data_IF_936859570624
#
_entry.id   IF_936859570624
#
_cell.length_a   1.000
_cell.length_b   1.000
_cell.length_c   1.000
_cell.angle_alpha   90.00
_cell.angle_beta   90.00
_cell.angle_gamma   90.00
#
_symmetry.space_group_name_H-M   'P 1'
#
loop_
_entity.id
_entity.type
_entity.pdbx_description
1 polymer ?
#
# COMPACT_ATOMS: atom_id res chain seq x y z
N UNK A 1 -30.61 0.63 11.39
CA UNK A 1 -29.49 0.34 11.64
C UNK A 1 -28.42 0.44 11.12
N UNK A 2 -27.20 1.53 11.32
CA UNK A 2 -26.16 1.90 10.24
C UNK A 2 -25.21 0.56 10.18
N UNK A 3 -24.76 0.47 9.57
CA UNK A 3 -24.17 -1.03 9.72
C UNK A 3 -22.77 -0.21 9.49
N UNK A 4 -21.48 -0.38 9.91
CA UNK A 4 -20.51 0.04 9.72
C UNK A 4 -19.56 -1.07 8.71
N UNK A 5 -18.77 -0.20 7.66
CA UNK A 5 -18.53 -1.28 7.21
C UNK A 5 -16.98 -0.97 7.04
N UNK A 6 -16.12 -1.74 7.56
CA UNK A 6 -14.79 -1.53 8.01
C UNK A 6 -14.05 -1.97 6.18
N UNK A 7 -13.38 -1.11 5.68
CA UNK A 7 -12.87 -1.13 4.09
C UNK A 7 -11.18 -1.62 4.78
N UNK A 8 -11.01 -2.48 3.72
CA UNK A 8 -9.47 -3.45 4.17
C UNK A 8 -8.57 -2.17 3.51
N UNK A 9 -7.70 -1.92 4.96
CA UNK A 9 -6.69 -0.83 4.25
C UNK A 9 -5.42 -2.08 3.38
N UNK A 10 -4.55 -1.55 2.14
CA UNK A 10 -3.95 -2.07 1.50
C UNK A 10 -2.68 -1.16 1.39
N UNK A 11 -1.56 -1.63 2.38
CA UNK A 11 0.09 -0.89 1.32
C UNK A 11 0.22 -1.70 0.45
N UNK A 12 0.65 -0.66 -0.44
CA UNK A 12 1.69 -0.91 -1.98
C UNK A 12 3.14 -0.40 -1.07
N UNK A 13 4.25 -0.96 -1.28
CA UNK A 13 5.55 -0.50 -1.11
C UNK A 13 6.43 -0.71 -2.69
N UNK A 14 6.14 0.80 -3.37
CA UNK A 14 6.75 1.01 -4.51
C UNK A 14 5.95 0.94 -5.59
N UNK A 15 6.30 1.98 -6.66
CA UNK A 15 5.60 2.79 -7.66
C UNK A 15 5.67 2.84 -8.42
N UNK A 16 6.95 1.71 -9.26
CA UNK A 16 7.22 1.51 -10.46
C UNK A 16 5.99 1.01 -11.14
N UNK A 17 6.56 0.71 -12.26
CA UNK A 17 5.13 -0.16 -13.17
C UNK A 17 4.62 -1.10 -12.58
N UNK A 18 4.95 -2.11 -11.84
CA UNK A 18 4.37 -2.98 -11.30
C UNK A 18 3.33 -2.79 -10.13
N UNK A 19 3.80 -1.46 -9.18
CA UNK A 19 3.21 -1.57 -8.14
C UNK A 19 2.34 -0.57 -8.43
N UNK A 20 2.20 0.51 -9.67
CA UNK A 20 1.10 1.10 -10.17
C UNK A 20 0.03 0.38 -10.80
N UNK A 21 0.74 -0.57 -11.49
CA UNK A 21 -0.91 -1.85 -11.99
C UNK A 21 -1.16 -2.43 -11.07
N UNK A 22 -1.11 -2.87 -9.90
CA UNK A 22 -1.75 -3.43 -8.70
C UNK A 22 -2.74 -2.06 -7.83
N UNK A 23 -1.81 -0.64 -7.94
CA UNK A 23 -2.84 0.25 -7.18
C UNK A 23 -4.14 0.90 -8.17
N UNK A 24 -3.67 0.53 -9.30
CA UNK A 24 -4.87 0.82 -10.53
C UNK A 24 -6.01 0.20 -10.68
N UNK A 25 -5.42 -1.71 -10.27
CA UNK A 25 -6.38 -2.66 -10.33
C UNK A 25 -7.37 -2.84 -8.67
N UNK A 26 -6.52 -2.24 -7.72
CA UNK A 26 -7.27 -1.85 -6.52
C UNK A 26 -8.35 -1.07 -6.80
N UNK A 27 -8.28 -0.31 -7.07
CA UNK A 27 -9.16 1.00 -7.31
C UNK A 27 -10.25 0.85 -8.64
N UNK A 28 -10.04 0.02 -9.09
CA UNK A 28 -11.17 -0.73 -9.71
C UNK A 28 -12.06 -1.36 -9.49
N UNK A 29 -11.78 -1.92 -7.85
CA UNK A 29 -12.90 -2.79 -6.73
C UNK A 29 -12.44 -1.79 -5.92
N UNK A 30 -14.10 -1.27 -5.45
CA UNK A 30 -13.74 0.17 -4.95
C UNK A 30 -13.81 0.25 -3.54
N UNK A 31 -13.69 -0.93 -2.77
CA UNK A 31 -13.85 -1.72 -1.27
C UNK A 31 -12.31 -1.66 -0.37
N UNK A 32 -11.74 -1.12 -0.83
CA UNK A 32 -10.16 -0.84 -0.50
C UNK A 32 -10.01 0.97 0.09
N UNK A 33 -9.54 0.65 1.11
CA UNK A 33 -8.42 1.86 1.11
C UNK A 33 -6.71 2.15 1.10
N UNK A 34 -6.24 2.39 -0.02
CA UNK A 34 -5.11 2.50 -0.53
C UNK A 34 -4.04 3.07 -0.05
N UNK A 35 -2.76 2.56 0.53
CA UNK A 35 -1.71 3.23 1.67
C UNK A 35 -0.38 3.10 0.10
N UNK A 36 0.52 4.09 -0.69
CA UNK A 36 1.37 3.67 -1.21
C UNK A 36 2.54 4.60 -0.88
N UNK A 37 3.45 3.70 -0.28
CA UNK A 37 5.26 4.09 -0.29
C UNK A 37 5.81 4.00 -1.09
N UNK A 38 6.04 5.30 -1.62
CA UNK A 38 6.73 5.82 -2.69
C UNK A 38 7.84 6.59 -2.29
N UNK A 39 9.05 7.16 -3.10
CA UNK A 39 9.43 8.33 -2.86
C UNK A 39 9.62 9.38 -4.18
N UNK A 40 8.65 8.58 -4.95
CA UNK A 40 8.01 9.65 -6.43
C UNK A 40 7.38 10.77 -5.78
N UNK A 41 8.08 12.34 -6.44
CA UNK A 41 7.01 13.20 -6.22
C UNK A 41 6.27 13.52 -7.41
N UNK A 42 6.39 12.92 -8.59
CA UNK A 42 5.14 12.93 -9.68
C UNK A 42 3.93 12.29 -9.20
N UNK A 43 2.83 12.27 -8.53
CA UNK A 43 1.82 11.76 -7.87
C UNK A 43 0.79 12.21 -7.44
N UNK A 44 0.33 12.98 -8.51
CA UNK A 44 -0.37 14.19 -8.00
C UNK A 44 -1.92 13.28 -8.21
N UNK A 45 -1.74 12.82 -9.64
CA UNK A 45 -3.08 12.01 -9.81
C UNK A 45 -3.03 11.07 -8.92
N UNK A 46 -2.42 10.03 -8.40
CA UNK A 46 -2.50 8.92 -6.92
C UNK A 46 -2.72 9.72 -5.73
N UNK A 47 -2.22 10.79 -5.23
CA UNK A 47 -2.98 11.47 -4.23
C UNK A 47 -4.01 11.51 -4.12
N UNK A 48 -5.23 11.97 -4.93
CA UNK A 48 -6.35 12.39 -5.42
C UNK A 48 -7.51 10.56 -5.00
N UNK A 49 -6.75 9.68 -4.95
CA UNK A 49 -7.26 8.27 -4.50
C UNK A 49 -6.69 7.27 -3.50
N UNK A 50 -5.65 8.12 -3.12
CA UNK A 50 -4.48 7.10 -2.02
C UNK A 50 -3.91 8.48 -1.52
N UNK A 51 -3.69 7.13 -0.26
CA UNK A 51 -3.14 8.07 0.82
C UNK A 51 -1.08 8.02 0.13
N UNK A 52 -0.49 8.30 0.33
CA UNK A 52 0.84 8.68 -0.31
C UNK A 52 1.91 9.09 0.87
N UNK A 53 3.11 7.96 1.28
CA UNK A 53 4.10 8.12 1.85
C UNK A 53 5.25 8.15 1.60
N UNK A 54 6.10 7.91 2.20
CA UNK A 54 7.75 8.28 1.70
C UNK A 54 8.40 6.61 2.29
N UNK A 55 8.04 6.92 3.63
CA UNK A 55 8.65 5.80 4.29
C UNK A 55 7.80 4.91 4.99
N UNK A 56 8.22 3.10 4.95
CA UNK A 56 7.34 2.26 5.41
C UNK A 56 6.62 2.85 6.90
N UNK A 57 7.68 3.23 7.88
CA UNK A 57 7.27 3.94 9.00
C UNK A 57 5.58 4.39 9.30
N UNK A 58 6.24 5.63 8.16
CA UNK A 58 4.79 6.45 8.05
C UNK A 58 3.25 5.65 7.57
N UNK A 59 3.52 5.31 6.88
CA UNK A 59 2.36 3.90 6.04
C UNK A 59 2.09 3.42 7.17
N UNK A 60 2.79 2.62 8.28
CA UNK A 60 2.38 1.82 9.11
C UNK A 60 1.40 2.54 10.12
N UNK A 61 1.54 3.86 10.47
CA UNK A 61 0.34 4.42 11.39
C UNK A 61 -0.39 4.49 10.76
N UNK A 62 -0.71 4.49 9.41
CA UNK A 62 -2.14 4.45 9.14
C UNK A 62 -2.77 2.51 9.67
N UNK A 63 -2.18 1.93 10.11
CA UNK A 63 -2.46 0.44 10.59
C UNK A 63 -3.08 -0.50 9.18
N UNK A 64 -2.31 -0.72 7.97
CA UNK A 64 -2.56 -1.41 7.22
C UNK A 64 -2.81 -2.88 7.65
N UNK A 65 -4.06 -3.44 6.35
CA UNK A 65 -4.13 -4.94 6.94
C UNK A 65 -3.41 -5.86 6.13
N UNK A 66 -3.02 -5.25 4.99
CA UNK A 66 -2.41 -6.22 4.00
C UNK A 66 -1.28 -5.67 3.23
N UNK A 67 -0.28 -6.60 2.96
CA UNK A 67 1.05 -5.61 2.34
C UNK A 67 1.49 -5.80 0.92
N UNK A 68 1.02 -5.22 -0.11
CA UNK A 68 1.35 -5.63 -1.48
C UNK A 68 3.46 -5.27 -1.47
N UNK A 69 4.21 -6.23 -2.29
CA UNK A 69 5.14 -5.29 -1.96
C UNK A 69 5.85 -5.72 -3.34
N UNK A 70 5.93 -4.42 -4.38
CA UNK A 70 6.10 -4.15 -5.45
C UNK A 70 7.48 -3.23 -5.44
N UNK A 71 8.14 -3.07 -4.22
CA UNK A 71 9.58 -2.49 -4.91
C UNK A 71 10.96 -3.13 -5.03
N UNK A 72 11.69 -2.72 -5.08
CA UNK A 72 13.01 -3.77 -6.04
C UNK A 72 13.15 -5.18 -5.32
N UNK A 73 13.26 -6.14 -6.56
CA UNK A 73 13.41 -7.57 -5.67
C UNK A 73 14.44 -7.88 -4.51
N UNK A 74 15.91 -6.46 -4.59
CA UNK A 74 16.87 -7.11 -3.37
C UNK A 74 16.33 -6.32 -2.12
N UNK A 75 15.16 -5.74 -1.98
CA UNK A 75 14.59 -4.68 -0.91
C UNK A 75 13.27 -5.63 -0.54
N UNK A 76 12.51 -6.64 -1.25
CA UNK A 76 11.79 -7.78 -0.90
C UNK A 76 11.64 -7.88 0.33
N UNK A 77 12.58 -9.13 0.95
CA UNK A 77 12.97 -9.68 1.63
C UNK A 77 12.65 -8.40 3.33
N UNK A 78 13.70 -7.64 3.30
CA UNK A 78 13.66 -6.48 4.42
C UNK A 78 12.77 -6.01 4.73
N UNK A 79 11.67 -5.11 3.19
CA UNK A 79 10.51 -4.92 3.35
C UNK A 79 9.48 -5.98 4.24
N UNK A 80 9.38 -7.28 3.61
CA UNK A 80 8.42 -8.47 3.69
C UNK A 80 8.54 -8.46 5.58
N UNK A 81 9.88 -8.72 5.96
CA UNK A 81 10.19 -8.44 7.26
C UNK A 81 9.34 -7.25 7.64
N UNK A 82 9.74 -6.73 7.81
CA UNK A 82 9.00 -5.21 8.69
C UNK A 82 7.47 -5.43 8.36
N UNK A 83 6.79 -5.66 7.13
CA UNK A 83 5.48 -5.72 6.93
C UNK A 83 4.81 -7.20 7.99
N UNK A 84 5.70 -8.26 7.95
CA UNK A 84 5.28 -8.76 8.98
C UNK A 84 5.11 -8.76 10.46
N UNK A 85 6.41 -8.41 10.71
CA UNK A 85 6.03 -7.91 11.90
C UNK A 85 5.34 -6.44 12.68
N UNK A 86 4.74 -5.87 11.85
CA UNK A 86 3.59 -5.23 12.03
C UNK A 86 2.28 -5.84 11.77
N UNK A 87 2.49 -7.15 11.52
CA UNK A 87 0.94 -7.79 11.18
C UNK A 87 0.45 -7.97 10.45
N UNK A 88 0.70 -7.40 8.95
CA UNK A 88 0.43 -7.26 7.82
C UNK A 88 0.46 -8.70 6.81
N UNK A 89 -0.91 -9.04 5.96
CA UNK A 89 -0.73 -10.08 5.47
C UNK A 89 0.02 -9.72 4.10
N UNK A 90 1.02 -10.29 4.15
CA UNK A 90 1.73 -10.44 2.63
C UNK A 90 1.38 -11.19 1.73
N UNK A 91 1.56 -10.18 0.03
CA UNK A 91 1.64 -10.59 -1.32
C UNK A 91 3.10 -9.96 -1.95
N UNK A 92 3.42 -10.55 -2.58
CA UNK A 92 4.44 -10.25 -3.20
C UNK A 92 4.34 -10.50 -4.84
#
# INVERSE_FOLDING_TARGET
MKQTINMKKILVVGYGSIGKRHVENLLSISNFEIIVCTKRDDINKLKKHAKVYHTIKQCLKEKPDIGIIANETSLHIPTAIKLANAGLDLFL
#
